data_IF_255659408914
#
_entry.id   IF_255659408914
#
_cell.length_a   1.000
_cell.length_b   1.000
_cell.length_c   1.000
_cell.angle_alpha   90.00
_cell.angle_beta   90.00
_cell.angle_gamma   90.00
#
_symmetry.space_group_name_H-M   'P 1'
#
loop_
_entity.id
_entity.type
_entity.pdbx_description
1 polymer ?
#
# COMPACT_ATOMS: atom_id res chain seq x y z
N UNK A 1 1.81 11.81 -21.89
CA UNK A 1 0.48 11.81 -22.00
C UNK A 1 -0.01 11.83 -20.79
N UNK A 2 -1.29 12.43 -20.80
CA UNK A 2 -1.98 12.74 -19.35
C UNK A 2 -2.15 11.82 -18.83
N UNK A 3 -2.08 12.29 -16.97
CA UNK A 3 -1.57 11.12 -16.00
C UNK A 3 -3.80 10.24 -16.04
N UNK A 4 -4.85 11.06 -16.68
CA UNK A 4 -5.82 10.32 -16.66
C UNK A 4 -6.48 9.30 -18.14
N UNK A 5 -5.39 9.65 -18.97
CA UNK A 5 -4.91 8.99 -20.51
C UNK A 5 -5.89 9.62 -21.48
N UNK A 6 -6.63 11.12 -20.98
CA UNK A 6 -7.08 11.79 -21.86
C UNK A 6 -5.90 12.52 -22.87
N UNK A 7 -6.48 12.22 -24.52
CA UNK A 7 -5.38 12.40 -25.02
C UNK A 7 -6.67 13.69 -26.30
N UNK A 8 -7.12 14.12 -25.96
CA UNK A 8 -8.29 15.13 -26.68
C UNK A 8 -7.67 16.47 -25.63
N UNK A 9 -7.33 17.26 -26.69
CA UNK A 9 -7.49 18.73 -25.99
C UNK A 9 -8.79 19.46 -25.60
N UNK A 10 -9.79 19.32 -26.32
CA UNK A 10 -11.12 19.87 -26.28
C UNK A 10 -11.66 19.69 -25.30
N UNK A 11 -11.36 17.83 -24.65
CA UNK A 11 -12.04 17.40 -23.45
C UNK A 11 -11.43 17.93 -22.09
N UNK A 12 -9.72 17.78 -22.54
CA UNK A 12 -9.30 18.76 -21.13
C UNK A 12 -9.47 20.10 -20.86
N UNK A 13 -9.94 21.14 -22.20
CA UNK A 13 -10.66 22.38 -21.92
C UNK A 13 -11.74 22.95 -21.35
N UNK A 14 -12.65 21.54 -21.57
CA UNK A 14 -14.06 21.50 -21.43
C UNK A 14 -14.11 21.09 -19.73
N UNK A 15 -13.36 20.56 -19.23
CA UNK A 15 -13.28 19.88 -18.04
C UNK A 15 -13.33 20.60 -16.58
N UNK A 16 -14.64 20.16 -15.91
CA UNK A 16 -14.40 20.89 -14.64
C UNK A 16 -13.78 20.56 -13.50
N UNK A 17 -13.20 21.59 -12.35
CA UNK A 17 -12.33 20.97 -11.67
C UNK A 17 -12.90 20.00 -10.98
N UNK A 18 -14.10 20.18 -10.48
CA UNK A 18 -15.46 18.98 -9.67
C UNK A 18 -15.00 17.33 -10.64
N UNK A 19 -15.08 17.23 -12.04
CA UNK A 19 -15.43 16.34 -12.58
C UNK A 19 -13.75 15.58 -12.89
N UNK A 20 -12.34 16.55 -13.22
CA UNK A 20 -11.15 16.40 -12.92
C UNK A 20 -10.89 15.68 -11.54
N UNK A 21 -11.24 16.12 -10.23
CA UNK A 21 -11.26 15.63 -8.77
C UNK A 21 -11.58 13.69 -8.70
N UNK A 22 -13.21 13.84 -9.31
CA UNK A 22 -13.40 12.70 -9.21
C UNK A 22 -12.32 11.30 -10.16
N UNK A 23 -12.59 12.30 -11.25
CA UNK A 23 -11.40 11.07 -12.41
C UNK A 23 -9.95 10.74 -11.75
N UNK A 24 -9.61 11.76 -10.92
CA UNK A 24 -8.03 11.43 -10.29
C UNK A 24 -8.49 10.40 -9.19
N UNK A 25 -9.49 10.64 -8.31
CA UNK A 25 -9.76 9.95 -7.43
C UNK A 25 -10.06 8.14 -8.39
N UNK A 26 -10.59 8.04 -9.04
CA UNK A 26 -10.95 7.29 -9.56
C UNK A 26 -9.73 6.22 -10.42
N UNK A 27 -8.97 7.42 -11.08
CA UNK A 27 -7.63 6.78 -11.16
C UNK A 27 -6.38 6.35 -10.13
N UNK A 28 -6.67 6.74 -8.41
CA UNK A 28 -6.13 6.02 -7.80
C UNK A 28 -6.21 5.24 -7.70
N UNK A 29 -7.78 4.77 -7.21
CA UNK A 29 -7.93 3.24 -7.40
C UNK A 29 -7.51 2.61 -7.91
N UNK A 30 -7.46 2.35 -9.83
CA UNK A 30 -6.73 2.05 -10.67
C UNK A 30 -5.54 1.72 -10.62
N UNK A 31 -5.05 2.54 -9.95
CA UNK A 31 -3.07 2.30 -9.44
C UNK A 31 -2.85 1.42 -8.63
N UNK A 32 -3.84 1.77 -7.19
CA UNK A 32 -3.87 0.98 -6.38
C UNK A 32 -4.13 -1.06 -6.87
N UNK A 33 -5.13 -1.14 -7.88
CA UNK A 33 -5.46 -2.22 -8.45
C UNK A 33 -3.79 -2.59 -8.64
N UNK A 34 -3.75 -1.79 -9.67
CA UNK A 34 -2.47 -2.08 -10.95
C UNK A 34 -1.29 -2.76 -10.51
N UNK A 35 -0.94 -2.07 -8.95
CA UNK A 35 0.13 -2.23 -8.62
C UNK A 35 0.16 -3.22 -7.00
N UNK A 36 -1.14 -3.72 -7.10
CA UNK A 36 -1.49 -4.94 -6.44
C UNK A 36 -1.20 -6.22 -6.87
N UNK A 37 -1.68 -6.32 -8.21
CA UNK A 37 -1.91 -7.22 -9.35
C UNK A 37 -0.30 -7.31 -9.53
N UNK A 38 0.55 -6.53 -10.00
CA UNK A 38 2.15 -6.65 -10.18
C UNK A 38 2.81 -7.25 -9.17
N UNK A 39 2.16 -6.91 -7.96
CA UNK A 39 3.06 -7.96 -6.63
C UNK A 39 2.53 -8.89 -6.86
N UNK A 40 1.01 -9.29 -6.77
CA UNK A 40 0.84 -10.73 -7.32
C UNK A 40 1.14 -12.12 -8.40
N UNK A 41 1.37 -11.32 -9.19
CA UNK A 41 2.40 -11.43 -10.67
C UNK A 41 4.06 -11.91 -10.20
N UNK A 42 3.99 -10.80 -9.29
CA UNK A 42 5.99 -11.24 -8.47
C UNK A 42 6.25 -12.48 -8.07
N UNK A 43 4.70 -12.68 -7.02
CA UNK A 43 4.46 -13.43 -6.23
C UNK A 43 4.52 -14.87 -6.92
N UNK A 44 3.60 -15.15 -8.14
CA UNK A 44 3.35 -16.11 -9.04
C UNK A 44 4.18 -16.44 -9.59
N UNK A 45 5.02 -15.57 -9.98
CA UNK A 45 6.21 -15.92 -10.67
C UNK A 45 7.43 -16.53 -9.54
N UNK A 46 7.54 -16.27 -8.56
CA UNK A 46 8.42 -16.30 -7.42
C UNK A 46 8.10 -18.02 -6.93
N UNK A 47 7.06 -18.32 -6.83
CA UNK A 47 6.81 -19.60 -6.56
C UNK A 47 6.14 -20.50 -7.27
N UNK A 48 6.07 -20.40 -8.68
CA UNK A 48 6.56 -20.74 -10.02
C UNK A 48 8.00 -21.03 -10.47
N UNK A 49 9.07 -20.36 -10.17
CA UNK A 49 10.21 -20.60 -9.95
C UNK A 49 10.51 -21.49 -8.84
N UNK A 50 10.32 -21.07 -7.68
CA UNK A 50 10.13 -22.02 -6.35
C UNK A 50 10.14 -23.47 -6.67
N UNK A 51 10.90 -24.23 -7.47
CA UNK A 51 11.19 -25.36 -7.74
C UNK A 51 11.49 -26.28 -6.53
N UNK A 52 10.54 -27.38 -5.90
CA UNK A 52 10.58 -28.08 -4.32
C UNK A 52 11.91 -28.65 -4.23
N UNK A 53 12.69 -27.64 -3.41
CA UNK A 53 13.68 -28.88 -2.53
C UNK A 53 13.64 -29.57 -1.61
N UNK A 54 13.23 -30.58 -2.11
CA UNK A 54 12.92 -32.07 -1.11
C UNK A 54 14.32 -32.12 -0.46
N UNK A 55 14.90 -31.52 0.26
CA UNK A 55 16.44 -31.32 1.16
C UNK A 55 16.46 -31.35 2.28
N UNK A 56 17.59 -32.33 3.21
CA UNK A 56 17.31 -32.34 4.36
C UNK A 56 17.93 -31.53 4.99
N UNK A 57 18.35 -31.73 6.56
CA UNK A 57 18.90 -31.10 7.93
C UNK A 57 20.20 -29.69 7.46
N UNK A 58 21.12 -30.12 6.42
CA UNK A 58 22.40 -29.25 6.52
C UNK A 58 22.08 -27.96 5.58
N UNK A 59 20.96 -27.45 4.83
CA UNK A 59 20.97 -26.48 3.76
C UNK A 59 20.13 -25.54 4.59
N UNK A 60 20.34 -24.28 4.41
CA UNK A 60 19.57 -23.16 5.37
C UNK A 60 18.33 -22.51 4.57
N UNK A 61 17.41 -22.93 5.37
CA UNK A 61 16.13 -21.81 5.24
C UNK A 61 16.28 -20.59 5.16
N UNK A 62 16.81 -19.59 3.61
CA UNK A 62 16.16 -18.65 3.67
C UNK A 62 14.70 -18.30 3.05
N UNK A 63 14.22 -17.68 4.80
CA UNK A 63 12.49 -17.19 4.41
C UNK A 63 12.35 -16.03 4.12
N UNK A 64 11.66 -15.67 3.15
CA UNK A 64 11.37 -14.68 2.56
C UNK A 64 10.66 -13.72 3.52
N UNK A 65 10.90 -11.96 3.72
CA UNK A 65 10.22 -11.08 4.61
C UNK A 65 9.08 -10.91 4.53
N UNK A 66 8.60 -11.16 2.88
CA UNK A 66 7.20 -10.85 2.53
C UNK A 66 6.72 -12.45 2.06
N UNK A 67 5.68 -13.13 2.53
CA UNK A 67 4.68 -14.10 2.24
C UNK A 67 4.09 -13.78 0.58
N UNK A 68 3.35 -12.51 0.86
CA UNK A 68 2.13 -12.51 -0.33
C UNK A 68 2.27 -11.17 -0.51
N UNK A 69 1.48 -10.82 -1.43
CA UNK A 69 1.30 -9.17 -2.25
C UNK A 69 0.75 -7.99 -0.98
N UNK A 70 -0.08 -9.09 -0.46
CA UNK A 70 -0.89 -8.01 0.44
C UNK A 70 0.50 -8.46 1.87
N UNK A 71 1.29 -8.38 2.05
CA UNK A 71 2.26 -8.14 3.05
C UNK A 71 2.80 -6.91 2.91
N UNK A 72 3.43 -6.56 1.45
CA UNK A 72 3.83 -5.73 0.87
C UNK A 72 3.03 -4.35 0.96
N UNK A 73 1.84 -4.81 0.04
CA UNK A 73 0.87 -3.60 0.03
C UNK A 73 -0.69 -3.81 0.08
N UNK A 74 -0.45 -3.56 1.60
CA UNK A 74 -2.27 -3.74 2.70
C UNK A 74 -3.41 -3.29 1.71
N UNK A 75 -3.73 -4.11 0.85
CA UNK A 75 -4.68 -3.36 -0.33
C UNK A 75 -6.35 -2.81 0.64
N UNK A 76 -6.99 -3.70 1.17
CA UNK A 76 -8.25 -3.39 2.17
C UNK A 76 -7.59 -2.13 2.71
N UNK A 77 -6.44 -2.11 3.66
CA UNK A 77 -6.22 -0.94 4.12
C UNK A 77 -6.00 0.45 3.21
N UNK A 78 -5.68 0.04 2.18
CA UNK A 78 -5.21 1.65 1.52
C UNK A 78 -6.24 1.83 0.73
N UNK A 79 -7.72 0.50 0.81
CA UNK A 79 -8.73 1.37 -0.30
C UNK A 79 -9.46 2.20 1.05
N UNK A 80 -9.13 1.75 2.16
CA UNK A 80 -9.96 2.57 3.33
C UNK A 80 -9.29 3.92 3.07
N UNK A 81 -8.02 3.65 3.43
CA UNK A 81 -6.69 5.29 3.18
C UNK A 81 -7.53 5.90 1.89
N UNK A 82 -7.76 5.50 0.68
CA UNK A 82 -8.32 6.35 -0.49
C UNK A 82 -9.65 6.86 -0.45
N UNK A 83 -10.82 6.10 0.77
CA UNK A 83 -11.82 7.08 1.01
C UNK A 83 -11.71 7.55 1.72
N UNK A 84 -10.37 7.69 2.67
CA UNK A 84 -10.35 9.04 3.97
C UNK A 84 -9.48 9.98 2.98
N UNK A 85 -9.38 10.18 1.63
CA UNK A 85 -8.49 10.81 1.15
C UNK A 85 -6.84 10.87 1.43
N UNK A 86 -6.54 9.97 2.08
CA UNK A 86 -5.01 9.57 2.11
C UNK A 86 -4.30 8.63 1.06
N UNK A 87 -2.95 8.99 0.71
CA UNK A 87 -2.36 8.29 0.08
C UNK A 87 -2.23 6.88 0.11
N UNK A 88 -1.83 6.49 -1.03
CA UNK A 88 -1.40 4.53 -0.54
C UNK A 88 -0.18 4.77 0.24
N UNK A 89 0.15 3.71 0.88
CA UNK A 89 1.02 3.41 1.80
C UNK A 89 1.78 1.94 1.85
N UNK A 90 2.99 1.86 1.59
CA UNK A 90 3.07 0.27 1.79
C UNK A 90 3.74 -0.08 3.40
N UNK A 91 3.86 -1.18 3.27
CA UNK A 91 4.02 -1.98 4.36
C UNK A 91 5.78 -1.67 5.07
N UNK A 92 6.17 -0.91 4.25
CA UNK A 92 7.58 -0.49 4.58
C UNK A 92 7.46 0.92 5.49
N UNK A 93 6.38 1.67 4.83
CA UNK A 93 6.21 2.91 5.54
C UNK A 93 5.83 3.02 6.82
N UNK A 94 5.27 1.66 7.35
CA UNK A 94 4.67 1.70 8.76
C UNK A 94 5.92 1.79 9.69
N UNK A 95 6.90 1.53 9.56
CA UNK A 95 8.16 1.80 10.52
C UNK A 95 9.19 2.87 11.00
N UNK A 96 8.10 4.15 10.18
CA UNK A 96 8.73 5.52 10.78
C UNK A 96 6.99 5.56 12.19
N UNK A 97 7.07 5.60 12.92
CA UNK A 97 6.73 5.78 13.85
C UNK A 97 7.28 4.69 15.04
N UNK A 98 8.12 4.61 15.84
CA UNK A 98 8.20 4.18 17.26
C UNK A 98 8.58 5.56 17.97
N UNK A 99 7.66 5.93 19.04
CA UNK A 99 8.05 5.62 20.56
C UNK A 99 7.05 4.70 21.09
N UNK A 100 7.51 4.09 21.50
CA UNK A 100 6.93 3.36 22.58
C UNK A 100 7.73 4.34 23.92
N UNK A 101 6.52 5.47 24.26
CA UNK A 101 6.14 5.74 25.98
C UNK A 101 4.81 6.27 25.90
N UNK A 102 3.97 5.27 26.18
CA UNK A 102 2.94 5.63 26.89
C UNK A 102 3.21 6.36 28.30
N UNK A 103 4.18 6.14 28.87
CA UNK A 103 4.97 6.20 30.36
C UNK A 103 4.84 7.97 29.56
N UNK A 104 4.76 9.08 28.67
CA UNK A 104 4.59 10.54 29.33
C UNK A 104 2.71 10.68 28.99
N UNK A 105 1.66 10.02 28.80
CA UNK A 105 0.01 10.21 28.88
C UNK A 105 -0.26 9.67 30.11
N UNK A 106 0.13 8.66 30.94
CA UNK A 106 0.15 7.94 31.95
C UNK A 106 0.19 9.22 32.92
N UNK A 107 2.11 9.48 33.06
CA UNK A 107 2.20 10.79 34.11
C UNK A 107 1.09 11.59 33.78
N UNK A 108 0.44 12.41 32.78
CA UNK A 108 -0.33 13.91 32.28
C UNK A 108 -1.96 12.97 32.98
N UNK A 109 -2.13 11.72 32.96
CA UNK A 109 -3.75 11.14 33.67
C UNK A 109 -3.59 11.05 35.51
N UNK A 110 -2.27 11.19 36.15
CA UNK A 110 -2.05 10.98 37.35
C UNK A 110 -2.13 12.34 37.75
N UNK A 111 -1.73 13.68 36.86
CA UNK A 111 -1.55 15.12 37.60
C UNK A 111 -2.87 15.32 37.51
N UNK A 112 -3.96 15.06 36.81
CA UNK A 112 -5.00 15.69 36.16
C UNK A 112 -6.34 14.57 37.48
N UNK A 113 -5.58 13.92 38.26
CA UNK A 113 -6.47 13.02 39.42
C UNK A 113 -5.63 13.68 40.88
N UNK A 114 -5.17 14.92 40.98
CA UNK A 114 -5.24 15.67 42.08
C UNK A 114 -5.89 16.84 42.39
#
# INVERSE_FOLDING_TARGET
>A
MSTLGITDLNVIEQMTLTEYNYRMYAKEYEMLTQEFERYKLAFAIRDAAATKNVGTENKPKEEYVFNNANDVLPYEENIQRLNEGKDIRFSSERDEYEPQNNEFFKVIAEFNKQ
#
